data_IF_579204654956
#
_entry.id   IF_579204654956
#
_cell.length_a   1.000
_cell.length_b   1.000
_cell.length_c   1.000
_cell.angle_alpha   90.00
_cell.angle_beta   90.00
_cell.angle_gamma   90.00
#
_symmetry.space_group_name_H-M   'P 1'
#
loop_
_entity.id
_entity.type
_entity.pdbx_description
1 polymer ?
#
# COMPACT_ATOMS: atom_id res chain seq x y z
N UNK A 1 -29.73 -17.74 -20.99
CA UNK A 1 -28.28 -18.44 -20.19
C UNK A 1 -26.93 -17.60 -20.89
N UNK A 2 -26.42 -17.16 -19.97
CA UNK A 2 -25.25 -16.32 -20.16
C UNK A 2 -24.06 -17.15 -19.41
N UNK A 3 -22.90 -17.40 -19.87
CA UNK A 3 -21.80 -17.72 -19.25
C UNK A 3 -21.02 -17.42 -18.13
N UNK A 4 -20.74 -18.07 -17.42
CA UNK A 4 -20.14 -17.60 -15.81
C UNK A 4 -18.67 -17.43 -16.23
N UNK A 5 -17.91 -16.11 -16.30
CA UNK A 5 -16.41 -15.77 -16.59
C UNK A 5 -15.91 -15.74 -14.73
N UNK A 6 -14.93 -16.67 -14.75
CA UNK A 6 -14.75 -16.88 -12.91
C UNK A 6 -13.06 -15.54 -13.76
N UNK A 7 -12.78 -15.28 -12.21
CA UNK A 7 -11.86 -14.09 -12.07
C UNK A 7 -11.06 -14.81 -11.97
N UNK A 8 -9.75 -14.87 -12.73
CA UNK A 8 -8.17 -14.97 -12.79
C UNK A 8 -7.72 -14.42 -11.70
N UNK A 9 -7.27 -15.34 -10.41
CA UNK A 9 -5.92 -14.56 -9.89
C UNK A 9 -4.58 -15.11 -10.64
N UNK A 10 -4.04 -13.90 -11.09
CA UNK A 10 -2.74 -14.13 -11.09
C UNK A 10 -1.64 -13.60 -10.42
N UNK A 11 -1.59 -14.44 -9.11
CA UNK A 11 -0.39 -13.81 -8.04
C UNK A 11 0.95 -14.34 -8.74
N UNK A 12 1.78 -13.14 -9.19
CA UNK A 12 3.11 -13.73 -10.25
C UNK A 12 3.45 -13.67 -8.72
N UNK A 13 4.00 -15.09 -8.72
CA UNK A 13 5.18 -15.87 -7.51
C UNK A 13 6.72 -15.52 -7.78
N UNK A 14 7.50 -14.71 -8.23
CA UNK A 14 8.76 -14.75 -8.24
C UNK A 14 9.62 -16.18 -7.87
N UNK A 15 10.87 -16.48 -8.16
CA UNK A 15 11.56 -17.84 -7.49
C UNK A 15 11.93 -17.68 -6.12
N UNK A 16 11.57 -18.54 -5.21
CA UNK A 16 12.13 -18.42 -3.39
C UNK A 16 13.40 -19.07 -3.92
N UNK A 17 14.73 -18.06 -3.79
CA UNK A 17 15.78 -18.81 -3.60
C UNK A 17 15.73 -19.17 -1.89
N UNK A 18 16.24 -20.17 -1.86
CA UNK A 18 16.07 -21.15 -0.72
C UNK A 18 17.60 -21.24 0.06
N UNK A 19 18.61 -20.30 0.83
CA UNK A 19 19.11 -20.07 1.78
C UNK A 19 18.50 -19.63 2.87
N UNK A 20 18.74 -20.24 4.42
CA UNK A 20 19.74 -19.61 6.04
C UNK A 20 19.27 -20.70 6.61
N UNK A 21 19.81 -21.31 7.36
CA UNK A 21 20.74 -22.21 8.20
C UNK A 21 19.67 -21.89 9.89
N UNK A 22 19.28 -23.29 10.71
CA UNK A 22 18.64 -22.93 11.72
C UNK A 22 19.62 -22.11 13.21
N UNK A 23 18.81 -21.35 13.55
CA UNK A 23 18.83 -20.64 14.56
C UNK A 23 17.90 -19.39 14.97
N UNK A 24 16.92 -20.27 15.21
CA UNK A 24 16.07 -19.01 16.19
C UNK A 24 15.34 -18.54 15.23
N UNK A 25 13.84 -19.37 14.43
CA UNK A 25 13.80 -18.90 12.89
C UNK A 25 12.58 -17.34 13.73
N UNK A 26 13.55 -16.16 13.71
CA UNK A 26 12.46 -14.95 14.08
C UNK A 26 11.10 -15.05 12.65
N UNK A 27 10.20 -14.89 12.81
CA UNK A 27 9.33 -14.99 11.84
C UNK A 27 9.53 -13.92 10.78
N UNK A 28 9.93 -13.62 9.57
CA UNK A 28 9.89 -13.05 8.69
C UNK A 28 8.50 -12.18 8.39
N UNK A 29 8.47 -10.23 9.11
CA UNK A 29 7.69 -9.69 8.87
C UNK A 29 7.07 -9.67 7.79
N UNK A 30 5.88 -9.74 7.50
CA UNK A 30 5.25 -9.27 5.89
C UNK A 30 4.97 -8.37 5.99
N UNK A 31 5.19 -7.49 4.66
CA UNK A 31 4.95 -6.58 4.42
C UNK A 31 4.48 -6.36 2.87
N UNK A 32 2.58 -5.75 3.25
CA UNK A 32 1.69 -6.05 1.81
C UNK A 32 1.20 -4.18 1.61
N UNK A 33 1.94 -4.19 0.46
CA UNK A 33 1.24 -2.81 -0.03
C UNK A 33 0.15 -2.80 -1.24
N UNK A 34 -1.12 -2.69 -0.84
CA UNK A 34 -2.21 -2.57 -1.67
C UNK A 34 -2.18 -1.07 -2.70
N UNK A 35 -1.91 -1.29 -3.95
CA UNK A 35 -2.26 -0.33 -4.52
C UNK A 35 -3.35 0.20 -4.99
N UNK A 36 -3.64 0.97 -4.85
CA UNK A 36 -4.96 1.58 -5.26
C UNK A 36 -5.06 2.15 -6.08
N UNK A 37 -6.70 2.85 -6.60
CA UNK A 37 -6.91 4.35 -7.48
C UNK A 37 -7.70 4.69 -6.41
N UNK A 38 -8.21 6.35 -6.12
CA UNK A 38 -8.63 6.74 -5.58
C UNK A 38 -10.48 6.14 -6.11
N UNK A 39 -11.34 5.91 -5.28
CA UNK A 39 -12.43 5.23 -5.27
C UNK A 39 -12.41 3.99 -5.45
N UNK A 40 -11.17 3.19 -5.61
CA UNK A 40 -10.90 1.38 -5.63
C UNK A 40 -11.42 0.94 -4.60
N UNK A 41 -11.75 1.24 -3.74
CA UNK A 41 -12.31 0.49 -2.37
C UNK A 41 -11.25 0.58 -1.39
N UNK A 42 -9.89 0.98 -1.35
CA UNK A 42 -8.92 1.30 -0.58
C UNK A 42 -9.91 1.62 0.85
N UNK A 43 -10.29 2.05 1.77
CA UNK A 43 -10.86 2.32 2.71
C UNK A 43 -11.84 0.94 2.88
N UNK A 44 -12.50 0.30 2.11
CA UNK A 44 -13.10 -0.92 2.51
C UNK A 44 -12.25 -2.13 2.90
N UNK A 45 -11.38 -2.29 1.70
CA UNK A 45 -10.21 -3.44 2.10
C UNK A 45 -9.56 -2.93 3.05
N UNK A 46 -9.17 -1.92 3.83
CA UNK A 46 -8.35 -1.71 5.25
C UNK A 46 -8.87 -2.21 5.95
N UNK A 47 -10.67 -1.96 6.13
CA UNK A 47 -11.37 -2.08 7.29
C UNK A 47 -11.87 -3.45 7.16
N UNK A 48 -11.81 -4.49 6.12
CA UNK A 48 -11.57 -5.79 5.72
C UNK A 48 -10.65 -6.46 6.28
N UNK A 49 -9.39 -5.83 6.17
CA UNK A 49 -8.20 -6.76 6.80
C UNK A 49 -8.02 -6.56 8.13
N UNK A 50 -8.37 -5.46 9.14
CA UNK A 50 -8.32 -5.39 10.46
C UNK A 50 -9.24 -6.28 10.91
N UNK A 51 -10.56 -6.47 10.13
CA UNK A 51 -11.28 -7.54 10.62
C UNK A 51 -10.89 -9.20 10.43
N UNK A 52 -10.36 -9.33 9.25
CA UNK A 52 -10.10 -10.81 8.98
C UNK A 52 -8.98 -11.36 8.86
N UNK A 53 -8.16 -10.51 9.57
CA UNK A 53 -6.45 -11.00 9.77
C UNK A 53 -5.84 -10.26 11.11
N UNK A 54 -4.64 -11.04 11.59
CA UNK A 54 -4.15 -9.78 12.40
C UNK A 54 -3.03 -9.14 12.26
N UNK A 55 -3.02 -8.80 10.72
CA UNK A 55 -2.09 -7.38 10.07
C UNK A 55 -2.41 -6.43 10.78
N UNK A 56 -1.97 -5.63 10.97
CA UNK A 56 -1.68 -3.90 11.24
C UNK A 56 -2.15 -3.28 9.99
N UNK A 57 -3.43 -3.37 9.48
CA UNK A 57 -4.10 -2.50 8.61
C UNK A 57 -3.38 -1.09 8.80
N UNK A 58 -3.41 -0.42 7.49
CA UNK A 58 -3.11 0.85 7.57
C UNK A 58 -3.80 1.74 6.28
N UNK A 59 -4.54 2.83 5.93
CA UNK A 59 -4.60 3.57 4.97
C UNK A 59 -4.16 4.66 4.72
N UNK A 60 -3.49 4.95 3.40
CA UNK A 60 -2.52 6.00 3.43
C UNK A 60 -1.97 6.78 4.03
N UNK A 61 -1.08 5.83 4.68
CA UNK A 61 0.41 5.73 6.00
C UNK A 61 1.22 6.72 5.32
N UNK A 62 1.72 5.79 4.45
CA UNK A 62 2.73 6.20 4.08
C UNK A 62 3.10 7.35 3.04
N UNK A 63 3.88 8.37 3.31
CA UNK A 63 3.68 10.09 2.86
C UNK A 63 2.77 10.51 3.36
N UNK A 64 1.99 10.39 4.55
CA UNK A 64 1.49 11.28 4.97
C UNK A 64 1.35 10.89 6.84
N UNK A 65 2.53 10.22 7.37
CA UNK A 65 3.13 9.98 8.52
C UNK A 65 2.89 10.82 9.50
N UNK A 66 3.81 12.31 9.23
CA UNK A 66 3.53 13.44 10.22
C UNK A 66 1.97 13.81 10.39
N UNK A 67 1.08 13.54 9.47
CA UNK A 67 -0.14 13.65 9.97
C UNK A 67 -0.61 12.73 10.68
N UNK A 68 -0.10 11.53 10.29
CA UNK A 68 -0.94 10.55 11.31
C UNK A 68 -0.31 11.12 12.91
N UNK A 69 0.92 11.05 13.14
CA UNK A 69 1.44 11.68 13.82
C UNK A 69 1.51 12.90 14.83
N UNK A 70 0.53 13.59 14.36
CA UNK A 70 -0.03 14.82 14.60
C UNK A 70 1.06 16.13 14.59
N UNK A 71 1.96 15.92 13.78
CA UNK A 71 3.36 16.71 13.16
C UNK A 71 2.53 17.49 12.20
N UNK A 72 1.64 17.07 11.55
CA UNK A 72 1.09 17.98 10.17
C UNK A 72 -0.31 18.28 10.17
N UNK A 73 -0.58 19.29 10.18
CA UNK A 73 -1.95 19.59 10.44
C UNK A 73 -3.18 19.02 9.30
N UNK A 74 -2.70 19.28 7.83
CA UNK A 74 -3.19 18.64 6.81
C UNK A 74 -2.68 17.50 6.09
N UNK A 75 -3.61 16.72 5.77
CA UNK A 75 -2.94 15.69 4.95
C UNK A 75 -2.61 15.75 3.53
N UNK A 76 -1.26 15.32 3.15
CA UNK A 76 -1.01 15.17 1.54
C UNK A 76 -2.07 15.17 0.55
N UNK A 77 -2.85 16.09 0.28
CA UNK A 77 -3.72 15.37 -0.70
C UNK A 77 -3.62 16.57 -1.82
N UNK A 78 -4.21 16.50 -3.24
CA UNK A 78 -4.57 16.70 -4.49
C UNK A 78 -3.42 17.91 -4.89
N UNK A 79 -3.04 19.12 -4.84
CA UNK A 79 -2.40 19.56 -4.56
C UNK A 79 -0.62 19.63 -4.19
N UNK A 80 -0.86 19.68 -3.16
CA UNK A 80 0.14 19.31 -2.40
C UNK A 80 0.68 17.80 -2.53
N UNK A 81 0.38 16.68 -2.76
CA UNK A 81 0.94 15.75 -2.92
C UNK A 81 1.02 15.80 -4.64
N UNK A 82 1.16 16.42 -5.55
CA UNK A 82 1.55 16.63 -6.99
C UNK A 82 2.98 17.34 -6.48
N UNK A 83 3.30 18.46 -5.69
CA UNK A 83 4.50 18.51 -5.82
C UNK A 83 5.15 18.01 -4.44
N UNK A 84 4.42 17.11 -3.52
CA UNK A 84 5.37 16.39 -3.29
C UNK A 84 6.14 15.24 -3.80
N UNK A 85 5.51 14.69 -5.37
CA UNK A 85 5.75 13.82 -6.05
C UNK A 85 6.97 13.89 -6.83
N UNK A 86 7.24 15.31 -7.51
CA UNK A 86 8.05 16.38 -7.89
C UNK A 86 9.34 16.93 -7.19
N UNK A 87 8.92 16.16 -5.84
CA UNK A 87 10.57 16.71 -5.06
C UNK A 87 10.83 15.08 -4.28
N UNK A 88 11.65 14.40 -5.51
CA UNK A 88 12.35 13.02 -5.09
C UNK A 88 12.89 13.13 -3.81
N UNK A 89 13.70 13.62 -2.91
CA UNK A 89 14.24 14.05 -1.97
C UNK A 89 13.45 13.97 -0.67
N UNK A 90 12.15 14.42 -0.74
CA UNK A 90 10.59 14.48 0.06
C UNK A 90 10.54 13.27 -0.06
N UNK A 91 9.99 12.85 -0.99
CA UNK A 91 9.19 11.17 -1.37
C UNK A 91 10.20 10.34 -0.34
N UNK A 92 11.63 10.45 -1.07
CA UNK A 92 12.25 8.93 -0.03
C UNK A 92 12.28 9.18 1.00
N UNK A 93 12.34 10.57 1.85
CA UNK A 93 12.50 10.92 3.22
C UNK A 93 11.29 10.06 4.07
N UNK A 94 10.20 10.80 3.67
CA UNK A 94 8.90 9.88 3.87
C UNK A 94 9.02 8.53 3.67
N UNK A 95 9.37 8.13 2.66
CA UNK A 95 8.84 6.42 2.58
C UNK A 95 10.15 5.89 3.69
N UNK A 96 11.11 6.51 3.60
CA UNK A 96 12.40 5.73 4.64
C UNK A 96 11.81 5.81 6.08
N UNK A 97 11.27 6.81 6.62
CA UNK A 97 11.08 7.33 7.74
C UNK A 97 9.61 6.21 8.03
N UNK A 98 8.41 6.02 7.03
CA UNK A 98 7.56 5.04 7.23
C UNK A 98 7.67 4.07 7.29
N UNK A 99 8.93 3.22 6.31
CA UNK A 99 9.70 2.39 6.12
C UNK A 99 10.23 1.92 7.72
N UNK A 100 10.91 3.11 9.00
CA UNK A 100 11.03 2.60 9.84
C UNK A 100 10.08 2.87 10.54
N UNK A 101 9.08 2.94 11.02
CA UNK A 101 8.27 3.12 11.27
C UNK A 101 7.30 1.61 11.85
N UNK A 102 6.84 1.20 10.84
CA UNK A 102 6.49 -0.32 9.86
C UNK A 102 7.38 -1.54 10.24
N UNK A 103 8.78 -1.44 10.32
CA UNK A 103 9.24 -2.12 11.20
C UNK A 103 9.47 -2.20 12.02
N UNK A 104 9.35 -1.26 13.11
CA UNK A 104 9.18 -1.38 14.68
C UNK A 104 7.54 -1.89 14.61
N UNK A 105 6.64 -2.37 13.84
CA UNK A 105 4.99 -2.31 14.49
C UNK A 105 4.31 -4.14 14.11
N UNK A 106 5.31 -4.75 13.23
CA UNK A 106 5.03 -5.96 13.30
C UNK A 106 4.62 -5.99 11.58
N UNK A 107 3.42 -7.43 11.43
CA UNK A 107 3.43 -8.02 9.74
C UNK A 107 2.20 -6.30 9.77
N UNK A 108 2.59 -5.48 8.64
CA UNK A 108 1.70 -4.39 7.99
C UNK A 108 1.54 -5.02 6.57
N UNK A 109 -0.10 -4.74 6.69
CA UNK A 109 -0.27 -4.13 5.15
C UNK A 109 -1.11 -2.72 5.18
N UNK A 110 -0.73 -2.24 3.73
CA UNK A 110 -0.97 -0.92 3.60
C UNK A 110 -1.60 -0.49 2.24
N UNK A 111 -3.09 0.20 2.26
CA UNK A 111 -3.36 0.37 1.12
C UNK A 111 -3.55 1.71 1.26
N UNK A 112 -3.10 2.49 -0.18
CA UNK A 112 -2.77 3.26 -0.64
C UNK A 112 -2.75 4.01 -2.07
N UNK A 113 -3.29 5.05 -2.08
CA UNK A 113 -3.78 5.81 -3.51
C UNK A 113 -2.79 5.97 -4.26
N UNK A 114 -1.68 6.95 -3.10
CA UNK A 114 -0.55 7.48 -3.59
C UNK A 114 0.54 6.65 -4.01
N UNK A 115 0.62 5.91 -3.64
CA UNK A 115 1.99 4.77 -3.96
C UNK A 115 2.50 4.46 -5.42
N UNK A 116 1.55 4.44 -5.83
CA UNK A 116 1.44 3.97 -7.91
C UNK A 116 2.21 5.50 -8.20
N UNK A 117 2.07 6.21 -7.75
CA UNK A 117 2.79 7.48 -8.45
C UNK A 117 4.47 7.59 -8.11
N UNK A 118 4.98 6.72 -7.01
CA UNK A 118 6.03 6.52 -6.48
C UNK A 118 6.51 5.25 -6.64
N UNK A 119 6.00 4.27 -7.55
CA UNK A 119 6.13 2.67 -7.22
C UNK A 119 8.21 2.21 -7.56
N UNK A 120 8.93 2.94 -8.17
CA UNK A 120 9.32 2.95 -8.58
C UNK A 120 10.75 3.11 -7.40
N UNK A 121 10.44 4.42 -6.37
CA UNK A 121 11.34 4.40 -5.03
C UNK A 121 10.63 3.59 -3.72
N UNK A 122 9.58 3.31 -4.11
CA UNK A 122 8.76 2.23 -3.07
C UNK A 122 9.34 0.57 -3.28
N UNK A 123 9.90 0.04 -4.87
CA UNK A 123 10.27 -0.90 -4.99
C UNK A 123 12.00 -0.90 -4.65
N UNK A 124 12.57 0.11 -4.57
CA UNK A 124 13.48 -0.04 -4.24
C UNK A 124 13.94 0.19 -2.82
N UNK A 125 13.36 0.63 -1.93
CA UNK A 125 13.31 0.95 -0.42
C UNK A 125 12.50 -0.77 0.38
N UNK A 126 11.56 -0.70 -0.34
CA UNK A 126 10.90 -2.59 -0.34
C UNK A 126 10.78 -3.39 -0.60
N UNK A 127 12.32 -4.10 -0.97
CA UNK A 127 12.50 -4.75 -1.61
C UNK A 127 12.08 -6.67 -1.25
N UNK A 128 11.66 -6.69 0.19
CA UNK A 128 10.95 -7.79 0.18
C UNK A 128 9.22 -7.25 0.59
N UNK A 129 8.78 -6.30 0.29
CA UNK A 129 7.55 -6.12 0.68
C UNK A 129 6.57 -6.95 -1.01
N UNK A 130 5.33 -7.19 -0.59
CA UNK A 130 4.38 -7.56 -1.59
C UNK A 130 3.40 -6.68 -2.12
N UNK A 131 3.41 -6.33 -3.49
CA UNK A 131 2.81 -5.33 -3.89
C UNK A 131 1.17 -6.09 -4.75
N UNK A 132 0.34 -5.65 -4.34
CA UNK A 132 -0.88 -6.08 -4.43
C UNK A 132 -1.76 -4.69 -5.39
N UNK A 133 -1.65 -5.12 -6.78
CA UNK A 133 -3.15 -3.63 -7.35
C UNK A 133 -4.20 -3.99 -7.15
N UNK A 134 -5.26 -3.05 -6.89
CA UNK A 134 -6.64 -2.80 -6.26
C UNK A 134 -7.07 -2.70 -7.57
N UNK A 135 -7.51 -3.64 -8.70
CA UNK A 135 -8.26 -3.13 -9.85
C UNK A 135 -9.64 -2.90 -9.21
N UNK A 136 -10.46 -1.67 -9.80
CA UNK A 136 -11.67 -1.46 -10.16
C UNK A 136 -12.21 -1.06 -11.20
N UNK A 137 -13.34 -1.68 -12.01
CA UNK A 137 -13.84 -1.20 -13.53
C UNK A 137 -13.93 0.61 -13.00
N UNK A 138 -13.20 1.04 -14.40
CA UNK A 138 -13.03 2.40 -14.72
C UNK A 138 -14.49 3.32 -14.88
N UNK A 139 -15.20 2.46 -15.36
CA UNK A 139 -16.79 3.23 -15.41
C UNK A 139 -17.70 3.43 -13.61
N UNK A 140 -17.24 2.47 -12.95
CA UNK A 140 -17.44 2.20 -11.95
C UNK A 140 -16.66 3.70 -10.53
N UNK A 141 -15.55 3.88 -11.21
CA UNK A 141 -14.83 4.66 -10.64
C UNK A 141 -15.51 6.15 -11.13
N UNK A 142 -15.53 6.28 -12.05
CA UNK A 142 -15.93 7.40 -12.42
C UNK A 142 -17.19 7.69 -12.57
N UNK A 143 -18.41 6.58 -12.56
CA UNK A 143 -19.40 6.95 -12.24
C UNK A 143 -19.99 7.04 -10.40
N UNK A 144 -18.64 6.87 -9.55
CA UNK A 144 -18.66 6.60 -8.37
C UNK A 144 -18.45 8.13 -7.67
N UNK A 145 -17.25 8.84 -8.78
CA UNK A 145 -17.19 10.13 -8.60
C UNK A 145 -17.69 11.29 -8.88
N UNK A 146 -18.79 10.98 -9.94
CA UNK A 146 -19.63 11.68 -10.06
C UNK A 146 -20.90 11.82 -9.02
N UNK A 147 -21.14 11.04 -8.84
CA UNK A 147 -22.37 10.61 -8.20
C UNK A 147 -22.29 11.54 -6.58
N UNK A 148 -21.71 12.60 -6.24
CA UNK A 148 -21.39 12.86 -4.96
C UNK A 148 -23.13 13.91 -5.04
#
# INVERSE_FOLDING_TARGET
MAPHARPFVTAAQGPRSRADAPGVLGRRRSHVFFLSIARGGSKWLTRVLEIATPVKARHEYLLNQDFFNGRAADKTTGSGFRDLVQDTGAVRRLLENGWTDMRLTGDVAEVNVHLPHVLDALCELFTDATLVHLHRHPVRIVASRMSR
#
